data_IF_890652796913
#
_entry.id   IF_890652796913
#
_cell.length_a   1.000
_cell.length_b   1.000
_cell.length_c   1.000
_cell.angle_alpha   90.00
_cell.angle_beta   90.00
_cell.angle_gamma   90.00
#
_symmetry.space_group_name_H-M   'P 1'
#
loop_
_entity.id
_entity.type
_entity.pdbx_description
1 polymer ?
#
# COMPACT_ATOMS: atom_id res chain seq x y z
N UNK A 1 4.63 -3.25 -4.13
CA UNK A 1 4.91 -3.73 -4.82
C UNK A 1 6.34 -3.81 -4.81
N UNK A 2 7.32 -4.88 -5.84
CA UNK A 2 8.72 -4.75 -6.35
C UNK A 2 9.15 -3.49 -7.08
N UNK A 3 8.40 -2.52 -7.45
CA UNK A 3 8.58 -1.37 -8.35
C UNK A 3 8.42 -0.47 -6.96
N UNK A 4 9.18 0.54 -6.95
CA UNK A 4 10.09 1.66 -6.20
C UNK A 4 8.14 2.58 -6.45
N UNK A 5 7.47 3.23 -5.18
CA UNK A 5 6.67 3.85 -5.32
C UNK A 5 5.41 3.15 -6.29
N UNK A 6 5.31 2.15 -6.22
CA UNK A 6 4.46 0.99 -6.57
C UNK A 6 3.62 0.55 -5.63
N UNK A 7 2.04 0.35 -5.58
CA UNK A 7 1.15 0.27 -4.13
C UNK A 7 0.02 -0.27 -4.93
N UNK A 8 -0.09 -1.56 -4.51
CA UNK A 8 -1.67 -2.23 -4.21
C UNK A 8 -2.85 -1.98 -2.98
N UNK A 9 -3.90 -2.13 -3.69
CA UNK A 9 -4.75 -2.22 -2.05
C UNK A 9 -6.44 -2.65 -2.76
N UNK A 10 -6.83 -3.01 -1.46
CA UNK A 10 -8.29 -3.89 -2.00
C UNK A 10 -7.56 -5.57 -2.06
N UNK A 11 -8.60 -6.31 -2.66
CA UNK A 11 -8.22 -7.91 -3.24
C UNK A 11 -7.44 -7.94 -3.78
N UNK A 12 -6.74 -7.55 -4.55
CA UNK A 12 -5.36 -7.34 -5.90
C UNK A 12 -4.30 -7.52 -4.36
N UNK A 13 -4.53 -7.14 -3.39
CA UNK A 13 -3.43 -7.23 -2.53
C UNK A 13 -3.13 -9.19 -2.20
N UNK A 14 -4.79 -9.80 -1.77
CA UNK A 14 -4.48 -11.16 -1.67
C UNK A 14 -3.16 -12.20 -2.48
N UNK A 15 -3.14 -11.84 -3.51
CA UNK A 15 -2.49 -12.30 -4.92
C UNK A 15 -3.17 -13.88 -4.82
N UNK A 16 -3.13 -15.18 -4.93
CA UNK A 16 -3.35 -16.42 -5.43
C UNK A 16 -4.68 -16.76 -4.61
N UNK A 17 -4.75 -16.28 -3.06
CA UNK A 17 -5.67 -16.58 -2.08
C UNK A 17 -6.58 -15.07 -1.61
N UNK A 18 -7.09 -15.07 -2.78
CA UNK A 18 -8.60 -14.39 -2.33
C UNK A 18 -9.47 -14.12 -1.72
N UNK A 19 -9.44 -15.37 -0.60
CA UNK A 19 -10.39 -14.85 0.73
C UNK A 19 -9.94 -14.68 1.41
N UNK A 20 -8.64 -14.28 1.45
CA UNK A 20 -7.91 -13.30 2.89
C UNK A 20 -8.33 -11.89 2.96
N UNK A 21 -8.77 -11.29 1.81
CA UNK A 21 -8.89 -9.96 1.65
C UNK A 21 -10.25 -9.40 1.44
N UNK A 22 -11.10 -8.98 2.10
CA UNK A 22 -12.19 -8.18 2.25
C UNK A 22 -12.55 -6.86 2.41
N UNK A 23 -13.34 -6.40 2.27
CA UNK A 23 -13.83 -4.76 2.48
C UNK A 23 -13.67 -4.42 3.77
N UNK A 24 -14.01 -4.99 4.96
CA UNK A 24 -13.54 -4.93 6.17
C UNK A 24 -12.26 -4.66 6.35
N UNK A 25 -11.50 -5.51 6.01
CA UNK A 25 -9.94 -5.17 5.83
C UNK A 25 -8.92 -4.35 5.22
N UNK A 26 -9.27 -4.95 3.68
CA UNK A 26 -9.02 -3.90 2.56
C UNK A 26 -9.20 -2.72 2.61
N UNK A 27 -10.11 -2.01 2.69
CA UNK A 27 -10.30 -0.65 3.16
C UNK A 27 -9.28 -0.02 3.66
N UNK A 28 -8.67 -0.51 4.87
CA UNK A 28 -7.15 0.30 5.27
C UNK A 28 -5.75 0.45 4.68
N UNK A 29 -6.19 -0.32 3.70
CA UNK A 29 -4.70 -0.27 2.89
C UNK A 29 -4.35 1.02 2.63
N UNK A 30 -5.47 1.97 2.04
CA UNK A 30 -5.21 2.92 1.60
C UNK A 30 -4.01 4.22 2.71
N UNK A 31 -4.81 4.22 4.24
CA UNK A 31 -3.92 4.86 5.28
C UNK A 31 -2.88 3.95 5.03
N UNK A 32 -2.47 2.78 5.13
CA UNK A 32 -0.36 2.23 5.27
C UNK A 32 0.20 2.76 4.17
N UNK A 33 -0.64 3.40 2.80
CA UNK A 33 0.23 3.32 1.89
C UNK A 33 0.23 4.78 1.81
N UNK A 34 -0.60 5.68 2.82
CA UNK A 34 0.00 6.92 2.63
C UNK A 34 0.60 7.25 3.45
N UNK A 35 0.55 6.56 4.96
CA UNK A 35 1.89 6.61 5.76
C UNK A 35 3.40 6.21 5.15
N UNK A 36 3.56 4.87 4.18
CA UNK A 36 4.42 5.06 3.87
C UNK A 36 4.68 6.26 2.69
N UNK A 37 4.12 6.90 2.20
CA UNK A 37 4.30 7.90 1.15
C UNK A 37 4.86 9.41 2.35
N UNK A 38 4.07 9.47 3.22
CA UNK A 38 4.66 10.25 4.19
C UNK A 38 5.85 10.42 4.80
N UNK A 39 6.27 9.39 4.75
CA UNK A 39 7.73 8.48 5.69
C UNK A 39 9.03 8.83 4.49
N UNK A 40 8.62 8.54 3.22
CA UNK A 40 9.48 8.76 2.22
C UNK A 40 9.60 9.96 1.66
N UNK A 41 8.81 10.97 2.16
CA UNK A 41 8.37 12.22 1.93
C UNK A 41 9.70 12.98 2.65
N UNK A 42 9.75 12.19 3.50
CA UNK A 42 10.69 12.79 5.20
C UNK A 42 12.29 12.63 5.17
N UNK A 43 12.73 11.92 3.84
CA UNK A 43 13.85 11.84 3.06
C UNK A 43 13.99 13.29 2.14
N UNK A 44 15.53 14.61 2.45
CA UNK A 44 15.41 15.46 1.99
C UNK A 44 15.06 15.12 0.27
N UNK A 45 14.04 16.09 -0.31
CA UNK A 45 14.18 16.42 -1.41
C UNK A 45 16.11 16.61 -2.14
N UNK A 46 15.92 15.61 -2.86
CA UNK A 46 17.74 15.71 -3.54
C UNK A 46 17.69 17.31 -3.96
N UNK A 47 18.96 17.93 -3.89
CA UNK A 47 19.49 19.09 -3.86
C UNK A 47 19.40 20.06 -5.20
#
# INVERSE_FOLDING_TARGET
TNIENCYIAGVIAAGNDANTIFIENGKFHGGIIAQSMLAKKQTPLES
#
